data_IF_117383427999
#
_entry.id   IF_117383427999
#
_cell.length_a   1.000
_cell.length_b   1.000
_cell.length_c   1.000
_cell.angle_alpha   90.00
_cell.angle_beta   90.00
_cell.angle_gamma   90.00
#
_symmetry.space_group_name_H-M   'P 1'
#
loop_
_entity.id
_entity.type
_entity.pdbx_description
1 polymer ?
#
# COMPACT_ATOMS: atom_id res chain seq x y z
N UNK A 1 17.70 14.82 -2.23
CA UNK A 1 18.21 14.32 -0.87
C UNK A 1 17.35 15.12 0.41
N UNK A 2 17.16 14.23 1.41
CA UNK A 2 16.90 14.63 2.69
C UNK A 2 17.06 16.08 3.27
N UNK A 3 18.34 16.26 3.14
CA UNK A 3 18.89 17.47 2.76
C UNK A 3 18.53 18.84 2.41
N UNK A 4 18.11 18.21 1.30
CA UNK A 4 17.57 19.18 0.08
C UNK A 4 16.33 19.19 0.15
N UNK A 5 15.51 18.39 0.62
CA UNK A 5 14.27 18.38 1.13
C UNK A 5 13.63 19.30 1.98
N UNK A 6 14.34 18.89 3.09
CA UNK A 6 14.24 19.85 4.44
C UNK A 6 13.27 21.18 4.39
N UNK A 7 13.85 21.79 3.92
CA UNK A 7 12.89 23.34 3.60
C UNK A 7 11.47 23.44 3.12
N UNK A 8 11.72 23.01 2.32
CA UNK A 8 10.21 22.52 1.68
C UNK A 8 9.27 21.62 2.43
N UNK A 9 9.80 20.92 3.52
CA UNK A 9 9.19 19.89 4.13
C UNK A 9 8.85 20.70 5.33
N UNK A 10 9.53 21.61 5.48
CA UNK A 10 9.29 22.42 6.62
C UNK A 10 7.77 23.23 7.00
N UNK A 11 8.46 24.25 5.24
CA UNK A 11 7.02 24.69 4.88
C UNK A 11 5.28 23.78 4.53
N UNK A 12 5.88 23.03 4.15
CA UNK A 12 4.57 22.17 3.95
C UNK A 12 4.05 21.37 5.21
N UNK A 13 4.44 21.29 6.18
CA UNK A 13 3.61 21.04 7.33
C UNK A 13 3.67 21.74 8.47
N UNK A 14 3.80 23.00 7.77
CA UNK A 14 3.51 23.75 9.39
C UNK A 14 4.21 23.84 10.61
N UNK A 15 5.86 23.84 9.72
CA UNK A 15 6.91 23.55 11.02
C UNK A 15 7.03 25.57 11.35
N UNK A 16 6.87 26.18 10.62
CA UNK A 16 7.21 27.35 10.34
C UNK A 16 6.44 28.48 10.74
N UNK A 17 6.18 29.45 11.47
CA UNK A 17 5.17 30.77 11.51
C UNK A 17 5.15 31.27 10.07
N UNK A 18 4.70 31.01 8.86
CA UNK A 18 5.14 31.34 7.32
C UNK A 18 3.62 31.84 6.87
N UNK A 19 2.76 31.65 7.32
CA UNK A 19 1.00 31.80 6.90
C UNK A 19 1.14 33.74 6.83
N UNK A 20 0.93 33.58 5.39
CA UNK A 20 0.58 35.09 4.11
C UNK A 20 1.66 35.66 4.29
N UNK A 21 3.02 34.85 4.49
CA UNK A 21 4.90 35.34 3.96
C UNK A 21 5.29 34.50 2.74
N UNK A 22 5.97 35.59 1.89
CA UNK A 22 6.88 35.19 1.01
C UNK A 22 8.20 34.23 1.22
N UNK A 23 8.31 33.43 1.18
CA UNK A 23 9.09 32.31 1.35
C UNK A 23 9.71 31.52 0.64
N UNK A 24 11.00 31.69 0.34
CA UNK A 24 12.22 31.15 0.20
C UNK A 24 12.77 29.86 0.06
N UNK A 25 12.36 28.64 -0.37
CA UNK A 25 12.53 27.54 -0.18
C UNK A 25 14.40 27.35 -0.88
N UNK A 26 15.76 27.16 -0.15
CA UNK A 26 16.71 27.09 -0.69
C UNK A 26 17.03 25.07 -0.56
N UNK A 27 16.76 25.02 -2.08
CA UNK A 27 16.70 23.49 -2.10
C UNK A 27 18.49 23.48 -2.29
N UNK A 28 19.26 22.94 -1.69
CA UNK A 28 20.52 22.31 -1.63
C UNK A 28 21.28 20.92 -1.42
N UNK A 29 21.91 19.99 -2.33
CA UNK A 29 21.87 19.01 -2.37
C UNK A 29 21.32 18.12 -2.98
N UNK A 30 21.81 16.75 -3.73
CA UNK A 30 20.82 16.59 -4.49
C UNK A 30 22.04 14.69 -4.78
N UNK A 31 22.64 14.65 -3.90
CA UNK A 31 23.29 12.80 -3.59
C UNK A 31 22.53 12.06 -3.09
N UNK A 32 21.32 11.27 -3.90
CA UNK A 32 20.63 10.40 -2.97
C UNK A 32 20.92 8.95 -3.74
N UNK A 33 20.74 7.74 -2.33
CA UNK A 33 20.83 6.50 -3.12
C UNK A 33 19.91 5.91 -4.04
N UNK A 34 19.91 5.53 -4.88
CA UNK A 34 18.77 5.31 -5.49
C UNK A 34 17.48 3.98 -4.67
N UNK A 35 18.39 3.30 -3.98
CA UNK A 35 17.82 2.19 -2.87
C UNK A 35 16.78 2.91 -2.13
N UNK A 36 17.77 4.06 -1.82
CA UNK A 36 16.90 5.03 -0.67
C UNK A 36 15.64 5.63 -1.00
N UNK A 37 15.81 6.18 -2.33
CA UNK A 37 14.63 6.75 -3.40
C UNK A 37 13.56 6.27 -3.28
N UNK A 38 14.28 4.47 -3.96
CA UNK A 38 12.79 3.88 -3.99
C UNK A 38 12.17 3.84 -2.37
N UNK A 39 12.53 3.76 -1.31
CA UNK A 39 11.69 3.27 -0.11
C UNK A 39 11.15 4.54 0.18
N UNK A 40 12.13 5.76 -0.77
CA UNK A 40 10.97 6.74 0.16
C UNK A 40 9.95 7.01 -0.99
N UNK A 41 9.46 6.58 -2.20
CA UNK A 41 8.45 6.98 -2.79
C UNK A 41 7.60 5.49 -2.82
N UNK A 42 8.02 4.57 -2.37
CA UNK A 42 7.00 3.20 -1.62
C UNK A 42 5.96 3.28 -0.71
N UNK A 43 7.00 4.58 0.07
CA UNK A 43 6.62 4.79 2.15
C UNK A 43 5.39 5.95 1.28
N UNK A 44 5.77 6.28 0.79
CA UNK A 44 4.62 7.84 0.65
C UNK A 44 3.64 7.50 -0.75
N UNK A 45 3.44 6.25 -1.37
CA UNK A 45 2.47 5.60 -2.05
C UNK A 45 1.90 5.32 -1.25
N UNK A 46 2.04 4.09 -0.20
CA UNK A 46 1.56 3.48 0.94
C UNK A 46 1.20 4.51 2.07
N UNK A 47 1.25 6.20 2.28
CA UNK A 47 0.89 6.95 3.14
C UNK A 47 -0.42 7.53 2.36
N UNK A 48 0.11 7.59 1.05
CA UNK A 48 -1.53 8.10 -0.23
C UNK A 48 -2.78 6.87 -0.06
N UNK A 49 -2.45 5.97 0.02
CA UNK A 49 -3.44 4.68 0.05
C UNK A 49 -2.82 4.82 -1.56
N UNK A 50 -1.83 4.72 -2.24
CA UNK A 50 -2.05 4.09 -3.66
C UNK A 50 -0.83 2.74 -3.74
N UNK A 51 -0.63 2.07 -2.59
CA UNK A 51 -0.17 0.67 -2.70
C UNK A 51 -0.27 0.24 -1.15
N UNK A 52 -1.15 -0.94 -1.92
CA UNK A 52 -1.98 -1.29 -0.28
C UNK A 52 -1.03 -3.05 -0.09
N UNK A 53 -0.84 -3.67 0.30
CA UNK A 53 -0.87 -5.34 1.07
C UNK A 53 -2.03 -6.05 1.63
N UNK A 54 -2.64 -6.70 0.77
CA UNK A 54 -3.99 -7.36 1.78
C UNK A 54 -3.09 -8.87 2.04
N UNK A 55 -3.51 -9.42 3.31
CA UNK A 55 -3.28 -11.15 3.43
C UNK A 55 -4.94 -11.50 3.70
N UNK A 56 -5.13 -12.14 3.32
CA UNK A 56 -6.07 -12.86 3.08
C UNK A 56 -6.01 -14.27 3.63
N UNK A 57 -6.92 -15.17 4.55
CA UNK A 57 -7.06 -16.31 4.80
C UNK A 57 -8.25 -16.90 3.60
N UNK A 58 -7.68 -18.25 3.16
CA UNK A 58 -8.59 -18.75 2.57
C UNK A 58 -8.67 -20.42 2.62
N UNK A 59 -9.69 -21.30 2.16
CA UNK A 59 -9.39 -22.55 2.24
C UNK A 59 -8.62 -23.16 0.74
N UNK A 60 -8.07 -23.75 1.19
CA UNK A 60 -7.14 -24.52 -0.10
C UNK A 60 -7.75 -25.17 -0.91
N UNK A 61 -8.56 -24.09 -1.69
CA UNK A 61 -9.40 -25.13 -2.78
C UNK A 61 -8.89 -24.13 -4.21
N UNK A 62 -9.04 -24.80 -5.34
CA UNK A 62 -9.55 -24.26 -6.56
C UNK A 62 -10.86 -23.29 -6.89
N UNK A 63 -10.08 -22.15 -7.40
CA UNK A 63 -11.34 -21.22 -7.85
C UNK A 63 -11.14 -20.19 -6.57
N UNK A 64 -10.67 -20.02 -5.39
CA UNK A 64 -10.70 -19.31 -4.31
C UNK A 64 -9.38 -18.14 -4.89
N UNK A 65 -8.28 -18.47 -5.30
CA UNK A 65 -8.16 -17.25 -6.06
C UNK A 65 -8.46 -16.53 -6.64
N UNK A 66 -9.34 -17.17 -7.78
CA UNK A 66 -10.02 -16.50 -8.77
C UNK A 66 -10.89 -15.64 -8.04
N UNK A 67 -11.46 -16.07 -7.54
CA UNK A 67 -12.78 -15.15 -6.70
C UNK A 67 -12.50 -13.94 -6.05
N UNK A 68 -10.87 -13.94 -5.51
CA UNK A 68 -10.61 -12.83 -4.85
C UNK A 68 -10.04 -11.81 -6.11
N UNK A 69 -9.00 -12.29 -6.48
CA UNK A 69 -8.80 -11.35 -8.06
C UNK A 69 -9.66 -10.83 -8.86
N UNK A 70 -10.97 -11.31 -8.75
CA UNK A 70 -12.06 -10.70 -9.99
C UNK A 70 -12.54 -9.73 -8.95
N UNK A 71 -12.53 -9.93 -7.66
CA UNK A 71 -13.23 -8.72 -6.72
C UNK A 71 -12.16 -7.54 -6.52
N UNK A 72 -10.83 -7.71 -6.85
CA UNK A 72 -10.02 -6.53 -6.99
C UNK A 72 -10.02 -6.00 -8.09
N UNK A 73 -10.25 -6.27 -9.19
CA UNK A 73 -10.34 -6.26 -10.49
C UNK A 73 -11.30 -5.78 -11.25
N UNK A 74 -12.85 -6.16 -10.45
CA UNK A 74 -14.17 -5.34 -10.55
C UNK A 74 -13.82 -4.02 -9.86
N UNK A 75 -13.25 -4.17 -8.78
CA UNK A 75 -12.90 -2.82 -7.86
C UNK A 75 -12.02 -1.83 -8.88
N UNK A 76 -11.08 -1.79 -9.64
CA UNK A 76 -10.34 -1.13 -10.49
C UNK A 76 -8.69 -1.51 -9.87
N UNK A 77 -8.43 -2.21 -8.74
CA UNK A 77 -7.22 -2.08 -8.60
C UNK A 77 -6.37 -2.95 -9.49
N UNK A 78 -4.99 -2.57 -9.20
CA UNK A 78 -3.96 -3.19 -10.06
C UNK A 78 -2.90 -4.43 -9.38
N UNK A 79 -2.90 -5.26 -9.72
CA UNK A 79 -2.43 -6.55 -9.03
C UNK A 79 -1.11 -6.54 -9.23
N UNK A 80 -0.30 -6.25 -8.20
CA UNK A 80 1.53 -6.22 -8.76
C UNK A 80 2.16 -7.58 -8.30
N UNK A 81 1.43 -8.13 -7.11
CA UNK A 81 1.94 -9.40 -7.14
C UNK A 81 1.28 -10.41 -6.48
N UNK A 82 1.42 -11.86 -5.79
CA UNK A 82 0.75 -12.54 -5.58
C UNK A 82 1.63 -13.27 -4.89
N UNK A 83 1.60 -14.03 -3.44
CA UNK A 83 1.93 -14.86 -2.87
C UNK A 83 1.08 -16.07 -2.42
N UNK A 84 1.23 -17.04 -2.16
CA UNK A 84 0.44 -18.25 -1.73
C UNK A 84 0.99 -18.47 -0.95
N UNK A 85 1.38 -18.87 0.62
CA UNK A 85 1.64 -19.51 1.42
C UNK A 85 0.73 -20.63 1.96
N UNK A 86 1.09 -21.84 2.07
CA UNK A 86 0.43 -22.59 2.49
C UNK A 86 1.05 -23.58 3.81
N UNK A 87 2.22 -22.94 4.04
CA UNK A 87 3.24 -23.62 5.65
C UNK A 87 2.96 -22.74 6.49
N UNK A 88 1.91 -22.24 6.86
CA UNK A 88 1.82 -21.49 8.15
C UNK A 88 1.20 -22.28 9.45
N UNK A 89 2.13 -22.75 10.48
CA UNK A 89 1.57 -23.27 11.75
C UNK A 89 0.67 -23.06 12.06
N UNK A 90 0.42 -21.76 12.37
CA UNK A 90 -0.58 -20.59 12.93
C UNK A 90 -2.35 -21.33 12.46
N UNK A 91 -2.59 -22.15 11.62
CA UNK A 91 -3.59 -21.96 10.59
C UNK A 91 -3.80 -23.66 10.42
N UNK A 92 -4.99 -24.06 9.57
CA UNK A 92 -5.27 -25.11 9.55
C UNK A 92 -4.79 -26.01 8.32
N UNK A 93 -4.66 -27.51 8.38
CA UNK A 93 -3.39 -27.93 7.36
C UNK A 93 -4.54 -27.56 5.89
N UNK A 94 -5.51 -27.56 5.95
CA UNK A 94 -6.36 -27.03 4.78
C UNK A 94 -6.57 -25.25 4.59
N UNK A 95 -5.77 -24.76 4.85
CA UNK A 95 -5.91 -22.97 4.94
C UNK A 95 -4.86 -22.94 4.52
N UNK A 96 -4.52 -21.79 3.33
CA UNK A 96 -3.42 -21.04 3.06
C UNK A 96 -3.72 -19.53 3.35
N UNK A 97 -2.56 -18.97 3.09
CA UNK A 97 -3.18 -17.33 3.17
C UNK A 97 -2.38 -16.70 1.82
N UNK A 98 -3.19 -16.41 1.18
CA UNK A 98 -2.65 -15.04 0.29
C UNK A 98 -2.61 -13.90 0.61
N UNK A 99 -0.98 -13.57 -0.27
CA UNK A 99 -0.73 -12.11 -0.03
C UNK A 99 -0.95 -11.28 -1.13
N UNK A 100 -1.55 -10.43 -1.24
CA UNK A 100 -1.69 -9.55 -2.73
C UNK A 100 -1.34 -8.37 -2.53
N UNK A 101 -0.25 -8.02 -3.46
CA UNK A 101 0.47 -6.40 -3.63
C UNK A 101 0.06 -5.70 -4.50
N UNK A 102 -0.97 -4.82 -4.48
CA UNK A 102 -1.79 -3.80 -5.21
C UNK A 102 -1.24 -1.90 -5.11
N UNK A 103 -1.65 -2.02 -6.33
CA UNK A 103 -1.97 -0.44 -6.76
C UNK A 103 -3.45 0.26 -6.70
N UNK A 104 -3.21 1.05 -5.80
CA UNK A 104 -4.67 1.58 -5.79
C UNK A 104 -5.04 3.11 -6.02
N UNK A 105 -5.95 3.60 -5.95
CA UNK A 105 -6.08 5.09 -6.14
C UNK A 105 -6.20 6.20 -5.06
N UNK A 106 -6.81 5.23 -3.59
CA UNK A 106 -6.60 6.33 -2.36
C UNK A 106 -7.22 4.78 -1.20
N UNK A 107 -7.67 5.53 0.00
CA UNK A 107 -7.48 4.73 0.69
C UNK A 107 -9.11 4.58 0.44
N UNK A 108 -9.80 5.13 0.18
CA UNK A 108 -11.54 4.62 0.11
C UNK A 108 -11.25 3.57 -0.93
N UNK A 109 -10.76 3.12 -2.16
CA UNK A 109 -10.48 2.01 -2.64
C UNK A 109 -10.35 0.88 -2.09
N UNK A 110 -8.78 1.23 -1.03
CA UNK A 110 -8.61 0.19 -0.92
C UNK A 110 -10.00 -0.20 0.49
N UNK A 111 -10.84 0.59 0.98
CA UNK A 111 -11.56 0.14 2.14
C UNK A 111 -13.13 -0.27 1.09
N UNK A 112 -13.13 -0.13 -0.29
CA UNK A 112 -14.31 -0.83 -1.03
C UNK A 112 -13.93 -2.29 -1.09
N UNK A 113 -12.84 -2.54 -1.85
CA UNK A 113 -11.72 -3.82 -2.00
C UNK A 113 -12.32 -4.82 -0.51
N UNK A 114 -11.67 -4.31 0.39
CA UNK A 114 -11.79 -5.10 1.83
C UNK A 114 -13.02 -5.18 2.18
N UNK A 115 -14.11 -4.26 1.94
CA UNK A 115 -15.63 -4.41 2.17
C UNK A 115 -16.19 -5.70 0.76
N UNK A 116 -15.91 -5.20 -0.32
CA UNK A 116 -16.57 -6.58 -1.28
C UNK A 116 -16.16 -7.73 -0.93
N UNK A 117 -14.68 -8.14 -0.77
CA UNK A 117 -14.06 -9.31 -0.26
C UNK A 117 -14.76 -9.81 1.29
N UNK A 118 -14.79 -9.18 1.66
CA UNK A 118 -15.80 -9.70 3.20
C UNK A 118 -17.14 -10.42 2.74
N UNK A 119 -17.72 -9.11 2.01
CA UNK A 119 -19.20 -9.37 1.51
C UNK A 119 -19.31 -11.24 0.74
N UNK A 120 -18.37 -10.92 0.26
CA UNK A 120 -18.21 -12.10 -0.45
C UNK A 120 -17.39 -14.05 0.06
N UNK A 121 -17.17 -13.58 1.80
CA UNK A 121 -16.78 -14.25 2.63
C UNK A 121 -15.51 -14.71 2.56
N UNK A 122 -14.65 -13.87 2.24
CA UNK A 122 -13.36 -13.87 2.10
C UNK A 122 -12.63 -13.22 3.46
N UNK A 123 -11.95 -14.03 4.01
CA UNK A 123 -11.56 -13.66 5.69
C UNK A 123 -10.25 -12.85 5.15
N UNK A 124 -10.20 -11.79 5.40
CA UNK A 124 -8.97 -10.69 6.21
C UNK A 124 -8.38 -10.72 7.07
N UNK A 125 -7.33 -11.04 7.07
CA UNK A 125 -5.80 -11.14 8.43
C UNK A 125 -5.25 -10.00 8.27
N UNK A 126 -5.43 -9.41 9.36
CA UNK A 126 -4.19 -8.40 10.04
C UNK A 126 -2.61 -8.32 9.94
#
# INVERSE_FOLDING_TARGET
>A
EGAGAVTVAAAMFDKLPIAGKKVCCLISGGNIDVNILSRVITRGLQREGRNCLLTIALDDKPGQLLGVTQVISECGANIVGVTHERSDAAYAVTSCLLRISMETRDFAQIEEIKAKLTEQGFKLVE
#
